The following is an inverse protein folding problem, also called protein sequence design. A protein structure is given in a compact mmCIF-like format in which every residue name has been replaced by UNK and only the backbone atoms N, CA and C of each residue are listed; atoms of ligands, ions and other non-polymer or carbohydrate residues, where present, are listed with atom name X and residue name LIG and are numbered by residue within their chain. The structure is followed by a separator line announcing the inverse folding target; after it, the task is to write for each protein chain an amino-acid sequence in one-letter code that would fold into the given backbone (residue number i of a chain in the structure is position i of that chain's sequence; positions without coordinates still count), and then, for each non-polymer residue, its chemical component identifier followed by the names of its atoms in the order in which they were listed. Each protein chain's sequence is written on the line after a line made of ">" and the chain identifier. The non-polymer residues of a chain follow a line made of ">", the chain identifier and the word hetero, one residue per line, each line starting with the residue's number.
data_IF_814531853884
#
_entry.id   IF_814531853884
#
_cell.length_a   1.000
_cell.length_b   1.000
_cell.length_c   1.000
_cell.angle_alpha   90.00
_cell.angle_beta   90.00
_cell.angle_gamma   90.00
#
_symmetry.space_group_name_H-M   'P 1'
#
loop_
_entity.id
_entity.type
_entity.pdbx_description
1 polymer ?
#
# COMPACT_ATOMS: atom_id res chain seq x y z
N UNK A 1 -31.33 -2.18 -4.48
CA UNK A 1 -31.25 -0.99 -3.93
C UNK A 1 -30.07 0.06 -4.61
N UNK A 2 -30.25 0.90 -3.58
CA UNK A 2 -29.19 2.14 -4.22
C UNK A 2 -28.32 2.21 -3.19
N UNK A 3 -26.49 2.08 -3.93
CA UNK A 3 -25.47 2.30 -2.56
C UNK A 3 -24.65 3.22 -3.14
N UNK A 4 -25.08 3.59 -1.99
CA UNK A 4 -23.66 4.70 -1.95
C UNK A 4 -21.95 4.52 -1.53
N UNK A 5 -21.24 3.43 -2.31
CA UNK A 5 -19.89 3.50 -1.91
C UNK A 5 -18.75 4.88 -1.62
N UNK A 6 -17.97 5.04 -0.75
CA UNK A 6 -17.08 6.71 -0.48
C UNK A 6 -15.85 5.94 0.02
N UNK A 7 -14.82 6.36 -1.23
CA UNK A 7 -13.53 6.33 -0.84
C UNK A 7 -13.64 7.66 0.33
N UNK A 8 -12.66 7.21 1.27
CA UNK A 8 -12.35 8.39 2.18
C UNK A 8 -10.94 8.91 2.50
N UNK A 9 -10.10 8.03 0.94
CA UNK A 9 -8.79 8.58 1.09
C UNK A 9 -8.38 10.21 0.35
N UNK A 10 -6.96 10.34 1.37
CA UNK A 10 -7.20 11.43 1.16
C UNK A 10 -5.69 11.53 0.86
N UNK A 11 -4.84 10.50 0.86
CA UNK A 11 -3.13 10.24 0.83
C UNK A 11 -3.03 10.44 -0.89
N UNK A 12 -1.72 11.27 -0.55
CA UNK A 12 -1.96 12.07 -2.37
C UNK A 12 -0.27 10.79 -2.48
N UNK A 13 0.27 11.30 -2.04
CA UNK A 13 2.16 10.48 -1.86
C UNK A 13 2.36 9.11 -1.20
N UNK A 14 3.75 8.66 -1.60
CA UNK A 14 4.05 9.52 -2.64
C UNK A 14 3.34 9.00 -4.41
N UNK A 15 2.06 8.49 -4.57
CA UNK A 15 1.15 8.97 -5.69
C UNK A 15 0.16 8.62 -5.07
N UNK A 16 -1.01 8.73 -5.45
CA UNK A 16 -2.56 8.53 -5.33
C UNK A 16 -2.35 7.28 -5.85
N UNK A 17 -3.58 6.68 -5.22
CA UNK A 17 -4.07 5.30 -5.64
C UNK A 17 -5.25 5.22 -5.59
N UNK A 18 -5.74 4.57 -6.69
CA UNK A 18 -7.00 4.38 -6.98
C UNK A 18 -7.60 2.97 -5.86
N UNK A 19 -9.20 3.35 -5.38
CA UNK A 19 -9.42 2.43 -4.73
C UNK A 19 -10.52 1.25 -5.37
N UNK A 20 -8.68 0.49 -5.74
CA UNK A 20 -9.34 -0.81 -6.11
C UNK A 20 -10.46 -2.10 -5.26
N UNK A 21 -9.91 -1.67 -4.15
CA UNK A 21 -11.21 -3.00 -3.48
C UNK A 21 -12.23 -2.16 -3.20
N UNK A 22 -12.42 -0.67 -3.45
CA UNK A 22 -13.78 -0.66 -3.42
C UNK A 22 -14.98 -0.93 -5.06
N UNK A 23 -14.01 -0.84 -5.83
CA UNK A 23 -14.38 -1.04 -6.97
C UNK A 23 -14.61 -2.42 -6.95
N UNK A 24 -13.71 -3.77 -6.89
CA UNK A 24 -13.68 -5.21 -6.59
C UNK A 24 -15.59 -5.21 -5.89
N UNK A 25 -15.59 -4.27 -4.41
CA UNK A 25 -16.88 -4.52 -3.69
C UNK A 25 -18.20 -3.97 -4.85
N UNK A 26 -18.38 -2.86 -5.23
CA UNK A 26 -18.81 -2.35 -6.53
C UNK A 26 -19.62 -3.39 -7.59
N UNK A 27 -18.15 -4.40 -8.25
CA UNK A 27 -18.30 -5.21 -9.33
C UNK A 27 -19.31 -6.17 -8.68
N UNK A 28 -18.82 -6.83 -7.63
CA UNK A 28 -20.03 -7.69 -6.78
C UNK A 28 -21.14 -7.28 -6.38
N UNK A 29 -21.10 -6.13 -5.97
CA UNK A 29 -22.61 -5.98 -5.78
C UNK A 29 -23.82 -5.27 -6.96
N UNK A 30 -22.90 -5.23 -8.51
CA UNK A 30 -23.73 -4.65 -9.05
C UNK A 30 -23.98 -6.22 -10.02
N UNK A 31 -23.45 -7.16 -9.67
CA UNK A 31 -24.02 -8.77 -10.31
C UNK A 31 -24.90 -8.73 -9.27
N UNK A 32 -25.30 -8.45 -8.42
CA UNK A 32 -26.93 -8.62 -7.72
C UNK A 32 -27.68 -8.12 -7.96
N UNK A 33 -27.57 -6.94 -9.18
CA UNK A 33 -28.62 -6.33 -9.68
C UNK A 33 -28.57 -4.81 -8.92
N UNK A 34 -28.17 -4.41 -7.78
CA UNK A 34 -27.76 -3.22 -6.97
C UNK A 34 -27.44 -1.81 -7.94
N UNK A 35 -27.89 -0.77 -7.27
CA UNK A 35 -27.64 0.46 -8.11
C UNK A 35 -26.59 0.98 -7.53
N UNK A 36 -25.22 0.65 -8.24
CA UNK A 36 -24.14 1.16 -6.98
C UNK A 36 -23.51 2.29 -7.59
N UNK A 37 -23.54 3.73 -7.10
CA UNK A 37 -22.69 5.13 -7.11
C UNK A 37 -21.77 5.01 -6.32
N UNK A 38 -19.94 5.37 -7.45
CA UNK A 38 -18.85 5.36 -6.62
C UNK A 38 -18.73 7.13 -6.21
N UNK A 39 -18.10 7.51 -4.86
CA UNK A 39 -17.96 8.51 -4.99
C UNK A 39 -16.55 8.47 -4.36
N UNK A 40 -15.33 9.11 -4.54
CA UNK A 40 -14.08 9.59 -4.22
C UNK A 40 -13.96 11.49 -3.87
N UNK A 41 -13.47 10.50 -2.52
CA UNK A 41 -13.44 12.13 -1.67
C UNK A 41 -12.46 13.00 -2.20
N UNK A 42 -11.34 12.38 -2.39
CA UNK A 42 -9.47 12.90 -3.07
C UNK A 42 -10.23 13.43 -4.17
N UNK A 43 -10.65 12.70 -5.19
CA UNK A 43 -11.37 13.27 -6.57
C UNK A 43 -12.29 14.27 -6.55
N UNK A 44 -13.15 14.49 -5.55
CA UNK A 44 -13.82 16.00 -5.36
C UNK A 44 -13.56 16.67 -4.84
N UNK A 45 -11.82 16.99 -4.21
CA UNK A 45 -11.22 18.00 -4.18
C UNK A 45 -11.35 17.77 -2.28
N UNK A 46 -11.62 16.82 -2.01
CA UNK A 46 -11.49 16.56 0.08
C UNK A 46 -12.94 17.62 0.67
N UNK A 47 -14.20 18.01 -0.66
CA UNK A 47 -15.45 18.14 0.25
C UNK A 47 -16.05 17.94 0.41
N UNK A 48 -16.22 18.55 2.00
CA UNK A 48 -17.56 17.71 2.20
C UNK A 48 -18.66 18.55 2.07
N UNK A 49 -18.26 19.36 1.13
CA UNK A 49 -20.18 20.24 0.25
C UNK A 49 -20.38 19.10 -1.04
N UNK A 50 -19.34 18.63 -1.89
CA UNK A 50 -19.37 17.54 -1.98
C UNK A 50 -20.02 16.20 -2.08
N UNK A 51 -19.69 16.08 -0.81
CA UNK A 51 -20.24 14.85 0.25
C UNK A 51 -21.89 14.98 -0.26
N UNK A 52 -22.48 16.32 0.61
CA UNK A 52 -23.88 16.68 0.87
C UNK A 52 -24.93 16.42 -0.40
N UNK A 53 -23.96 16.98 -1.64
CA UNK A 53 -25.06 16.78 -2.55
C UNK A 53 -24.34 15.58 -3.32
N UNK A 54 -23.52 14.74 -2.98
CA UNK A 54 -23.78 13.18 -3.20
C UNK A 54 -24.91 12.51 -2.88
N UNK A 55 -24.85 13.04 -1.94
CA UNK A 55 -26.14 12.15 -0.86
C UNK A 55 -27.72 12.65 -1.49
N UNK A 56 -27.56 13.77 -1.71
CA UNK A 56 -28.99 14.72 -1.95
C UNK A 56 -29.33 14.35 -3.46
N UNK A 57 -28.00 13.96 -4.58
CA UNK A 57 -28.00 13.26 -5.82
C UNK A 57 -28.81 11.80 -5.90
N UNK A 58 -27.88 10.83 -5.09
CA UNK A 58 -27.82 9.70 -5.06
C UNK A 58 -29.02 8.91 -4.17
N UNK A 59 -29.59 9.78 -3.46
CA UNK A 59 -30.65 9.50 -2.60
C UNK A 59 -30.47 7.82 -1.68
N UNK A 60 -29.54 7.54 -1.71
CA UNK A 60 -29.01 6.11 -0.90
C UNK A 60 -29.71 5.50 -0.53
N UNK A 61 -29.92 3.76 -0.54
CA UNK A 61 -30.77 3.00 0.87
C UNK A 61 -29.50 2.84 1.60
N UNK A 62 -28.15 2.48 1.64
CA UNK A 62 -27.34 2.62 2.17
C UNK A 62 -26.04 3.33 1.67
N UNK A 63 -24.69 3.32 2.78
CA UNK A 63 -23.81 3.90 2.43
C UNK A 63 -22.64 3.08 3.22
N UNK A 64 -21.59 2.67 2.12
CA UNK A 64 -20.17 1.98 2.46
C UNK A 64 -19.28 3.12 2.43
N UNK A 65 -18.56 3.52 3.27
CA UNK A 65 -17.58 3.89 3.19
C UNK A 65 -16.13 3.47 3.50
N UNK A 66 -15.27 3.14 2.54
CA UNK A 66 -13.89 2.43 2.47
C UNK A 66 -12.82 3.11 2.80
N UNK A 67 -12.05 2.94 3.91
CA UNK A 67 -10.99 3.35 4.41
C UNK A 67 -9.64 2.66 4.50
N UNK A 68 -8.61 3.41 3.38
CA UNK A 68 -7.75 2.47 2.85
C UNK A 68 -6.53 2.39 3.82
N UNK A 69 -6.67 3.72 4.97
CA UNK A 69 -5.58 3.82 5.91
C UNK A 69 -5.47 4.59 7.43
N UNK A 70 -5.51 3.86 8.22
CA UNK A 70 -6.17 5.01 9.58
C UNK A 70 -4.88 6.28 9.67
N UNK A 71 -3.73 6.31 8.98
CA UNK A 71 -2.98 6.90 9.42
C UNK A 71 -1.45 6.88 8.04
N UNK A 72 -0.77 8.00 7.96
CA UNK A 72 0.88 7.71 7.03
C UNK A 72 1.86 6.96 7.62
N UNK A 73 1.46 6.75 8.34
CA UNK A 73 2.84 5.65 9.69
C UNK A 73 4.49 6.27 9.83
N UNK A 74 3.98 7.43 9.20
CA UNK A 74 5.62 8.58 9.51
C UNK A 74 5.56 9.44 10.81
N UNK A 75 6.45 9.10 11.73
CA UNK A 75 6.69 9.52 13.02
C UNK A 75 7.40 10.76 13.01
N UNK A 76 7.68 11.48 11.86
CA UNK A 76 8.54 12.76 11.74
C UNK A 76 7.51 13.63 11.03
N UNK A 77 6.08 12.85 10.28
CA UNK A 77 5.71 13.93 10.18
C UNK A 77 3.77 13.07 10.06
N UNK A 78 3.43 13.16 11.09
CA UNK A 78 2.25 11.89 11.42
C UNK A 78 0.82 13.17 10.60
N UNK A 79 0.40 11.59 10.13
CA UNK A 79 -0.85 12.31 9.20
C UNK A 79 -2.37 11.47 9.62
N UNK A 80 -3.28 12.04 10.51
CA UNK A 80 -4.82 11.08 10.60
C UNK A 80 -5.66 11.20 9.80
N UNK A 81 -5.62 9.84 9.51
CA UNK A 81 -6.89 9.84 8.06
C UNK A 81 -8.18 10.21 8.78
N UNK A 82 -8.40 9.11 10.33
CA UNK A 82 -9.55 8.84 10.40
C UNK A 82 -10.74 9.88 10.78
N UNK A 83 -9.98 11.12 11.05
CA UNK A 83 -10.52 12.57 11.89
C UNK A 83 -10.95 12.98 10.25
N UNK A 84 -10.60 12.97 8.96
CA UNK A 84 -11.58 12.74 7.67
C UNK A 84 -12.74 12.31 7.67
N UNK A 85 -12.35 10.92 8.26
CA UNK A 85 -13.50 9.74 8.09
C UNK A 85 -14.92 10.30 9.02
N UNK A 86 -14.72 10.54 10.61
CA UNK A 86 -15.65 11.11 11.13
C UNK A 86 -16.25 12.38 10.88
N UNK A 87 -15.84 13.26 9.95
CA UNK A 87 -16.20 14.10 9.15
C UNK A 87 -17.38 13.94 8.17
N UNK A 88 -16.49 12.85 8.01
CA UNK A 88 -17.62 12.59 6.45
C UNK A 88 -19.06 11.87 6.93
N UNK A 89 -18.58 11.09 8.44
CA UNK A 89 -20.30 10.46 8.82
C UNK A 89 -20.70 11.83 9.18
N UNK A 90 -20.19 12.74 10.36
CA UNK A 90 -20.73 13.77 10.68
C UNK A 90 -21.70 14.48 9.34
N UNK A 91 -20.81 14.75 8.39
CA UNK A 91 -21.93 15.49 7.15
C UNK A 91 -22.65 14.37 6.84
N UNK A 92 -22.79 13.54 6.36
CA UNK A 92 -23.71 12.46 5.92
C UNK A 92 -24.79 12.17 7.07
N UNK A 93 -24.57 12.18 8.10
CA UNK A 93 -25.32 12.08 9.46
C UNK A 93 -26.81 13.12 9.48
N UNK A 94 -25.87 14.66 8.90
CA UNK A 94 -26.78 15.72 9.03
C UNK A 94 -27.86 15.80 7.50
N UNK A 95 -27.38 14.80 6.57
CA UNK A 95 -28.36 14.37 5.10
C UNK A 95 -29.15 13.72 5.25
N UNK A 96 -28.98 12.34 5.95
CA UNK A 96 -30.00 11.44 5.81
C UNK A 96 -29.84 10.52 6.89
N UNK A 97 -30.89 9.42 7.68
CA UNK A 97 -30.83 8.16 8.55
C UNK A 97 -30.30 7.07 8.08
N UNK A 98 -30.01 7.11 6.66
CA UNK A 98 -29.56 5.58 6.03
C UNK A 98 -28.36 4.92 6.66
N UNK A 99 -28.18 3.97 7.00
CA UNK A 99 -26.72 2.91 7.55
C UNK A 99 -26.11 3.35 7.26
N UNK A 100 -25.12 3.56 8.08
CA UNK A 100 -23.63 3.73 7.02
C UNK A 100 -22.65 2.28 8.21
N UNK A 101 -22.19 1.86 7.39
CA UNK A 101 -21.09 0.76 6.76
C UNK A 101 -19.45 0.99 6.70
N UNK A 102 -18.68 0.82 7.38
CA UNK A 102 -17.70 1.16 7.56
C UNK A 102 -16.74 -0.77 6.96
N UNK A 103 -15.93 -0.39 6.33
CA UNK A 103 -14.96 -0.96 5.11
C UNK A 103 -13.30 -0.81 4.76
N UNK A 104 -12.43 -1.99 4.53
CA UNK A 104 -11.54 -1.61 3.54
C UNK A 104 -10.09 -1.81 4.51
N UNK A 105 -8.86 -1.79 4.29
CA UNK A 105 -7.96 -2.21 4.93
C UNK A 105 -7.69 -1.66 6.12
N UNK A 106 -7.66 -0.49 6.06
CA UNK A 106 -7.88 0.60 7.32
C UNK A 106 -8.99 0.14 8.62
N UNK A 107 -9.63 -0.03 7.99
CA UNK A 107 -10.68 -0.20 8.96
C UNK A 107 -10.30 -1.53 9.95
N UNK A 108 -10.67 -2.69 8.71
CA UNK A 108 -9.81 -3.89 9.35
C UNK A 108 -9.17 -4.09 10.40
N UNK A 109 -8.01 -3.41 10.12
CA UNK A 109 -6.97 -3.70 11.03
C UNK A 109 -6.75 -3.03 12.31
N UNK A 110 -8.17 -1.86 13.04
CA UNK A 110 -8.75 -1.68 14.00
C UNK A 110 -9.92 -1.68 14.14
N UNK A 111 -10.66 -2.37 13.63
CA UNK A 111 -12.18 -2.34 13.09
C UNK A 111 -13.32 -1.96 14.62
N UNK A 112 -13.05 -2.58 15.37
CA UNK A 112 -13.76 -1.66 17.10
C UNK A 112 -13.48 -0.53 17.23
N UNK A 113 -11.95 0.21 17.37
CA UNK A 113 -11.34 1.26 18.02
C UNK A 113 -11.91 2.51 16.42
N UNK A 114 -11.82 2.01 15.46
CA UNK A 114 -12.10 3.03 14.23
C UNK A 114 -14.37 2.86 14.59
N UNK A 115 -14.99 1.80 14.02
CA UNK A 115 -15.78 2.05 14.66
C UNK A 115 -16.86 3.05 15.88
N UNK A 116 -16.34 2.94 16.55
CA UNK A 116 -16.44 3.41 17.49
C UNK A 116 -16.09 4.96 18.07
N UNK A 117 -15.10 5.21 16.90
CA UNK A 117 -14.85 6.51 16.96
C UNK A 117 -15.25 7.61 15.82
N UNK A 118 -15.81 6.75 14.62
CA UNK A 118 -16.18 7.62 13.59
C UNK A 118 -17.70 7.17 13.84
N UNK A 119 -17.99 6.96 14.66
CA UNK A 119 -19.72 6.55 15.21
C UNK A 119 -20.68 6.01 14.00
N UNK A 120 -20.04 5.25 13.16
CA UNK A 120 -20.94 4.29 11.83
C UNK A 120 -22.03 3.58 12.78
N UNK A 121 -22.82 3.26 11.83
CA UNK A 121 -23.71 1.55 11.95
C UNK A 121 -22.70 0.32 12.46
N UNK A 122 -22.37 0.00 11.10
CA UNK A 122 -21.95 -1.07 10.86
C UNK A 122 -20.24 -1.08 10.36
N UNK A 123 -19.62 -2.24 10.55
CA UNK A 123 -18.40 -2.75 9.86
C UNK A 123 -17.91 -3.73 9.40
N UNK A 124 -17.72 -4.06 7.97
CA UNK A 124 -17.05 -4.99 7.61
C UNK A 124 -15.32 -5.20 7.18
N UNK A 125 -14.95 -6.30 8.65
CA UNK A 125 -13.75 -6.33 8.34
C UNK A 125 -13.10 -7.29 7.42
N UNK A 126 -11.67 -7.11 6.83
CA UNK A 126 -11.59 -8.37 5.54
C UNK A 126 -12.42 -8.20 4.73
N UNK A 127 -11.58 -9.68 3.97
CA UNK A 127 -12.84 -9.33 2.32
C UNK A 127 -13.97 -8.53 2.05
N UNK A 128 -14.66 -7.44 1.54
CA UNK A 128 -15.70 -7.42 1.50
C UNK A 128 -16.88 -7.87 0.24
N UNK A 129 -15.98 -8.40 -0.59
CA UNK A 129 -16.81 -8.41 -2.13
C UNK A 129 -18.25 -9.84 -1.67
N UNK A 130 -17.69 -10.39 -0.70
CA UNK A 130 -18.87 -11.89 -0.07
C UNK A 130 -19.59 -11.23 0.98
N UNK A 131 -18.88 -10.94 2.09
CA UNK A 131 -19.30 -11.00 3.04
C UNK A 131 -20.52 -8.85 3.19
N UNK A 132 -19.92 -8.24 2.60
CA UNK A 132 -20.95 -6.86 1.97
C UNK A 132 -21.89 -7.37 1.36
N UNK A 133 -21.96 -8.02 0.20
CA UNK A 133 -22.89 -8.40 -0.45
C UNK A 133 -24.07 -9.68 0.40
N UNK A 134 -23.81 -10.56 1.20
CA UNK A 134 -25.04 -10.88 2.57
C UNK A 134 -25.57 -10.14 3.44
N UNK A 135 -24.52 -8.83 3.57
CA UNK A 135 -25.09 -8.00 4.29
C UNK A 135 -26.12 -6.63 3.54
N UNK A 136 -25.82 -6.81 2.42
CA UNK A 136 -26.74 -5.81 1.81
C UNK A 136 -28.04 -6.59 1.38
N UNK A 137 -27.81 -8.13 0.92
CA UNK A 137 -29.18 -8.89 0.96
C UNK A 137 -29.96 -8.85 1.91
N UNK A 138 -29.75 -9.06 2.89
CA UNK A 138 -30.02 -8.91 4.60
C UNK A 138 -31.02 -7.25 4.61
N UNK A 139 -30.21 -6.44 4.38
CA UNK A 139 -30.48 -4.95 4.75
C UNK A 139 -31.49 -4.89 3.37
N UNK A 140 -31.62 -5.09 2.50
CA UNK A 140 -32.75 -5.02 1.33
C UNK A 140 -33.77 -5.30 2.05
N UNK A 141 -34.18 -6.21 3.02
CA UNK A 141 -35.14 -6.96 3.50
C UNK A 141 -35.76 -6.41 4.74
N UNK A 142 -34.98 -5.42 5.13
CA UNK A 142 -35.23 -4.93 6.38
C UNK A 142 -34.78 -5.30 7.60
N UNK A 143 -33.35 -6.37 7.43
CA UNK A 143 -32.94 -7.25 8.36
C UNK A 143 -31.51 -6.70 8.44
N UNK A 144 -31.11 -6.68 9.65
CA UNK A 144 -29.91 -6.40 9.99
C UNK A 144 -29.25 -7.18 11.66
N UNK A 145 -27.94 -7.46 11.03
CA UNK A 145 -27.18 -8.48 12.42
C UNK A 145 -27.32 -7.41 13.40
N UNK A 146 -27.22 -8.08 14.49
CA UNK A 146 -26.79 -7.50 15.80
C UNK A 146 -25.56 -7.78 16.16
N UNK A 147 -24.60 -8.08 15.52
CA UNK A 147 -23.11 -7.82 15.67
C UNK A 147 -22.83 -6.61 14.51
N UNK A 148 -22.39 -5.61 15.18
CA UNK A 148 -21.93 -4.49 14.76
C UNK A 148 -20.71 -4.24 13.76
N UNK A 149 -19.96 -5.55 14.18
CA UNK A 149 -18.87 -5.43 12.91
C UNK A 149 -18.74 -7.24 12.89
N UNK A 150 -18.80 -7.08 11.49
CA UNK A 150 -18.95 -8.56 10.68
C UNK A 150 -17.47 -8.55 9.90
N UNK A 151 -17.07 -10.38 10.72
CA UNK A 151 -15.62 -10.83 10.04
C UNK A 151 -15.68 -11.75 8.61
N UNK A 152 -15.09 -11.05 7.61
CA UNK A 152 -15.25 -12.32 6.19
C UNK A 152 -14.29 -13.66 6.79
N UNK A 153 -15.20 -14.46 6.72
CA UNK A 153 -14.94 -16.01 6.60
C UNK A 153 -15.93 -16.71 5.81
N UNK A 154 -15.35 -17.72 5.37
CA UNK A 154 -13.83 -18.02 4.64
C UNK A 154 -13.31 -17.02 4.12
N UNK A 155 -12.16 -16.76 3.53
CA UNK A 155 -11.15 -15.85 2.67
C UNK A 155 -12.27 -16.54 1.13
N UNK A 156 -11.84 -15.59 0.50
CA UNK A 156 -11.98 -15.97 -0.78
C UNK A 156 -10.56 -16.34 -1.56
N UNK A 157 -10.94 -17.48 -2.92
CA UNK A 157 -9.87 -18.21 -3.14
C UNK A 157 -10.25 -17.89 -5.09
N UNK A 158 -9.05 -17.84 -5.79
CA UNK A 158 -8.80 -17.55 -7.19
C UNK A 158 -9.86 -17.19 -8.53
N UNK A 159 -11.17 -17.46 -8.54
CA UNK A 159 -11.58 -17.03 -9.68
C UNK A 159 -13.24 -16.35 -8.30
N UNK A 160 -12.91 -16.43 -7.25
CA UNK A 160 -14.30 -16.04 -6.32
C UNK A 160 -13.61 -14.91 -5.96
N UNK A 161 -11.98 -14.13 -6.34
CA UNK A 161 -11.87 -12.73 -6.50
C UNK A 161 -11.89 -12.04 -7.62
N UNK A 162 -13.15 -11.41 -7.70
CA UNK A 162 -13.70 -10.48 -8.96
C UNK A 162 -12.54 -9.49 -9.50
N UNK A 163 -12.73 -9.54 -10.57
CA UNK A 163 -11.83 -7.97 -11.25
C UNK A 163 -12.28 -6.79 -10.72
N UNK A 164 -11.74 -5.81 -11.05
CA UNK A 164 -12.19 -4.50 -10.20
C UNK A 164 -13.43 -4.14 -11.34
N UNK A 165 -14.35 -3.09 -11.30
CA UNK A 165 -15.17 -2.52 -12.03
C UNK A 165 -14.67 -1.08 -11.69
N UNK A 166 -14.05 -0.47 -12.86
CA UNK A 166 -13.48 0.58 -12.83
C UNK A 166 -14.57 1.85 -13.32
N UNK A 167 -14.56 2.88 -12.66
CA UNK A 167 -14.84 4.23 -12.60
C UNK A 167 -14.10 4.85 -13.61
N UNK A 168 -15.27 4.72 -14.90
CA UNK A 168 -13.83 5.75 -15.68
C UNK A 168 -13.75 7.12 -15.24
N UNK A 169 -14.72 7.60 -15.04
CA UNK A 169 -14.06 9.32 -14.48
C UNK A 169 -13.37 9.07 -13.52
N UNK A 170 -13.54 8.52 -12.48
CA UNK A 170 -12.21 8.45 -11.29
C UNK A 170 -11.43 7.56 -11.57
N UNK A 171 -10.91 6.87 -12.45
CA UNK A 171 -9.62 6.28 -12.97
C UNK A 171 -9.27 6.96 -13.50
N UNK A 172 -10.07 8.22 -14.85
CA UNK A 172 -8.68 8.88 -15.24
C UNK A 172 -8.22 9.80 -14.27
N UNK A 173 -9.35 10.46 -13.63
CA UNK A 173 -8.02 11.47 -12.15
C UNK A 173 -7.01 11.08 -12.08
N UNK A 174 -6.86 9.42 -11.53
CA UNK A 174 -5.85 8.99 -10.97
C UNK A 174 -5.10 8.04 -11.97
N UNK A 175 -5.21 8.45 -13.26
CA UNK A 175 -4.50 7.87 -14.57
C UNK A 175 -3.59 9.65 -14.74
N UNK A 176 -4.55 10.75 -14.63
CA UNK A 176 -4.04 12.03 -14.56
C UNK A 176 -3.21 12.46 -13.55
N UNK A 177 -3.33 12.01 -12.55
CA UNK A 177 -2.74 12.79 -10.98
C UNK A 177 -1.54 11.85 -10.47
N UNK A 178 -1.62 10.00 -10.76
CA UNK A 178 -0.20 9.36 -10.30
C UNK A 178 0.01 8.97 -11.58
N UNK A 179 -0.98 8.74 -12.86
CA UNK A 179 -0.47 8.34 -14.32
C UNK A 179 0.14 6.27 -13.92
N UNK A 180 -0.52 5.74 -12.81
CA UNK A 180 -0.27 4.12 -12.48
C UNK A 180 -1.69 3.64 -12.30
N UNK A 181 -2.06 2.23 -12.82
CA UNK A 181 -3.43 1.58 -12.79
C UNK A 181 -2.85 0.65 -11.89
N UNK A 182 -3.52 0.16 -10.92
CA UNK A 182 -3.53 -0.57 -9.85
C UNK A 182 -4.47 -2.02 -10.39
N UNK A 183 -2.89 -3.44 -10.66
CA UNK A 183 -3.92 -4.22 -10.25
C UNK A 183 -3.28 -5.31 -9.74
N UNK A 184 -3.90 -6.78 -8.72
CA UNK A 184 -3.48 -7.39 -7.76
C UNK A 184 -3.70 -8.97 -8.51
N UNK A 185 -2.75 -9.34 -8.48
CA UNK A 185 -2.41 -10.97 -8.83
C UNK A 185 -2.64 -11.76 -7.96
N UNK A 186 -2.36 -11.36 -6.55
CA UNK A 186 -2.92 -12.60 -5.50
C UNK A 186 -3.12 -12.00 -4.08
N UNK A 187 -3.70 -12.63 -3.19
CA UNK A 187 -4.01 -12.46 -1.69
C UNK A 187 -2.69 -12.91 -0.83
N UNK A 188 -2.93 -12.14 0.32
CA UNK A 188 -2.05 -13.47 1.46
C UNK A 188 -0.45 -12.86 1.53
N UNK A 189 0.07 -13.47 2.44
CA UNK A 189 1.74 -13.05 2.97
C UNK A 189 2.21 -14.41 3.84
N UNK A 190 2.60 -14.89 3.33
CA UNK A 190 3.36 -16.17 4.06
C UNK A 190 4.55 -15.70 5.10
N UNK A 191 4.89 -14.77 5.04
CA UNK A 191 6.01 -14.24 5.68
C UNK A 191 5.89 -13.31 7.00
N UNK A 192 6.69 -13.59 8.50
CA UNK A 192 6.53 -13.16 9.45
C UNK A 192 7.31 -12.03 9.83
N UNK A 193 6.90 -10.82 8.95
CA UNK A 193 7.21 -9.94 9.43
C UNK A 193 6.76 -9.34 10.78
N UNK A 194 7.08 -8.73 12.06
CA UNK A 194 6.49 -8.28 12.85
C UNK A 194 5.97 -7.08 13.54
N UNK A 195 6.13 -6.61 12.18
CA UNK A 195 4.87 -4.93 12.32
C UNK A 195 3.67 -4.93 11.15
N UNK A 196 3.91 -6.13 10.68
CA UNK A 196 3.18 -6.22 9.33
C UNK A 196 1.36 -6.26 9.69
N UNK A 197 0.70 -5.90 9.11
CA UNK A 197 -0.62 -6.44 9.20
C UNK A 197 -1.47 -7.25 8.27
N UNK A 198 -0.27 -7.17 6.83
CA UNK A 198 -1.66 -8.37 5.52
C UNK A 198 -1.42 -9.70 6.19
N UNK A 199 -0.69 -10.26 6.58
CA UNK A 199 -1.08 -11.37 7.40
C UNK A 199 -2.41 -11.75 8.29
N UNK A 200 -2.80 -10.34 9.06
CA UNK A 200 -4.39 -10.59 9.87
C UNK A 200 -5.12 -10.03 8.76
N UNK A 201 -5.07 -9.42 7.77
CA UNK A 201 -5.75 -8.71 6.80
C UNK A 201 -6.11 -9.83 6.05
N UNK A 202 -5.06 -10.39 4.87
CA UNK A 202 -5.44 -11.16 3.99
C UNK A 202 -5.04 -12.69 4.25
N UNK A 203 -4.61 -13.01 4.98
CA UNK A 203 -3.54 -14.17 5.60
C UNK A 203 -2.58 -14.47 5.36
N UNK A 204 -2.74 -15.94 5.70
CA UNK A 204 -1.28 -16.40 5.78
C UNK A 204 -1.04 -17.52 4.23
N UNK A 205 -1.83 -17.90 4.37
CA UNK A 205 -1.69 -18.54 2.72
C UNK A 205 -2.43 -17.06 1.35
N UNK A 206 -1.30 -17.58 0.44
CA UNK A 206 -1.05 -17.16 -0.39
C UNK A 206 -2.31 -17.61 -1.41
N UNK A 207 -3.25 -16.89 -1.91
CA UNK A 207 -4.37 -17.18 -3.06
C UNK A 207 -4.17 -16.21 -4.14
N UNK A 208 -4.04 -16.94 -5.25
CA UNK A 208 -3.93 -16.52 -6.44
C UNK A 208 -4.65 -16.37 -7.13
N UNK A 209 -5.09 -15.11 -8.22
CA UNK A 209 -5.85 -14.89 -9.60
C UNK A 209 -5.69 -15.61 -10.72
N UNK A 210 -6.32 -16.40 -11.24
CA UNK A 210 -5.77 -16.94 -12.34
C UNK A 210 -5.07 -16.06 -13.39
N UNK A 211 -3.18 -16.12 -13.90
CA UNK A 211 -3.09 -15.45 -14.88
C UNK A 211 -3.63 -14.95 -16.24
N UNK A 212 -4.55 -15.35 -16.61
CA UNK A 212 -5.28 -14.90 -17.92
C UNK A 212 -6.40 -14.06 -17.09
N UNK A 213 -6.81 -14.00 -16.11
CA UNK A 213 -7.76 -12.77 -15.66
C UNK A 213 -7.00 -11.65 -15.56
N UNK A 214 -5.71 -11.45 -14.77
CA UNK A 214 -4.86 -10.69 -14.22
C UNK A 214 -4.56 -10.13 -15.80
N UNK A 215 -3.84 -10.96 -16.56
CA UNK A 215 -3.33 -10.02 -17.83
C UNK A 215 -4.64 -9.35 -18.48
N UNK A 216 -5.47 -10.40 -18.22
CA UNK A 216 -6.72 -9.67 -18.88
C UNK A 216 -7.18 -7.96 -18.81
N UNK A 217 -6.99 -8.09 -16.99
CA UNK A 217 -7.24 -6.69 -16.49
C UNK A 217 -6.20 -5.90 -16.87
N UNK A 218 -5.14 -5.83 -17.29
CA UNK A 218 -3.87 -4.82 -17.53
C UNK A 218 -4.62 -4.37 -19.00
N UNK A 219 -4.79 -5.35 -20.35
CA UNK A 219 -5.25 -5.29 -21.51
C UNK A 219 -6.43 -4.18 -21.63
N UNK A 220 -6.83 -4.69 -20.40
CA UNK A 220 -8.62 -3.63 -20.57
C UNK A 220 -7.80 -2.45 -19.97
N UNK A 221 -7.11 -2.20 -19.05
CA UNK A 221 -6.59 -1.06 -18.25
C UNK A 221 -5.74 -0.20 -19.48
N UNK A 222 -5.56 -0.80 -19.92
CA UNK A 222 -4.23 -0.16 -21.20
C UNK A 222 -5.39 0.58 -22.81
N UNK A 223 -6.23 -0.83 -23.34
CA UNK A 223 -6.83 -0.60 -24.12
C UNK A 223 -8.37 0.29 -24.05
N UNK A 224 -8.88 0.11 -22.90
CA UNK A 224 -9.86 0.95 -22.75
C UNK A 224 -9.77 2.08 -21.51
N UNK A 225 -8.42 2.37 -21.11
CA UNK A 225 -8.73 3.30 -19.79
C UNK A 225 -7.50 4.19 -20.71
N UNK A 226 -6.43 4.13 -21.28
CA UNK A 226 -5.52 4.55 -21.96
C UNK A 226 -4.26 4.36 -20.90
N UNK A 227 -4.37 3.56 -19.75
CA UNK A 227 -3.17 3.46 -18.62
C UNK A 227 -1.34 3.19 -19.50
N UNK A 228 -0.70 4.24 -18.74
CA UNK A 228 0.51 3.92 -19.45
C UNK A 228 1.44 3.53 -18.21
N UNK A 229 1.15 2.65 -17.20
CA UNK A 229 1.92 2.29 -15.75
C UNK A 229 0.94 1.69 -15.10
N UNK A 230 1.30 0.32 -15.01
CA UNK A 230 0.87 -0.53 -14.13
C UNK A 230 1.54 -0.76 -12.92
N UNK A 231 0.81 -0.41 -11.68
CA UNK A 231 1.21 -1.03 -10.15
C UNK A 231 0.73 -2.16 -9.91
N UNK A 232 1.57 -2.91 -9.87
CA UNK A 232 0.76 -4.46 -8.43
C UNK A 232 0.58 -4.48 -7.50
N UNK A 233 -0.18 -4.38 -6.92
CA UNK A 233 -0.59 -3.81 -5.53
C UNK A 233 -0.60 -5.33 -4.69
N UNK A 234 0.56 -6.19 -5.15
CA UNK A 234 0.20 -7.22 -3.89
C UNK A 234 1.14 -6.82 -3.07
N UNK A 235 0.94 -7.67 -1.76
CA UNK A 235 1.93 -7.59 -0.55
C UNK A 235 3.37 -7.95 -0.93
N UNK A 236 3.65 -8.93 -1.76
CA UNK A 236 4.92 -9.12 -2.46
C UNK A 236 4.79 -9.49 -3.95
N UNK A 237 5.38 -9.15 -4.50
CA UNK A 237 4.69 -9.91 -6.40
C UNK A 237 5.58 -11.07 -6.55
N UNK A 238 6.77 -11.21 -5.90
CA UNK A 238 7.39 -12.67 -6.12
C UNK A 238 7.47 -13.29 -4.80
N UNK A 239 7.51 -14.97 -4.70
CA UNK A 239 7.20 -15.62 -3.46
C UNK A 239 8.17 -16.82 -3.40
N UNK A 240 8.48 -17.30 -2.58
CA UNK A 240 9.18 -18.54 -2.69
C UNK A 240 9.08 -19.87 -3.54
N UNK A 241 7.83 -19.94 -3.89
CA UNK A 241 7.39 -20.98 -4.56
C UNK A 241 7.22 -20.75 -6.18
N UNK A 242 7.93 -19.43 -6.34
CA UNK A 242 7.87 -19.32 -7.82
C UNK A 242 6.88 -18.54 -9.16
N UNK A 243 5.79 -18.59 -8.36
CA UNK A 243 3.59 -18.74 -8.32
C UNK A 243 3.95 -17.13 -9.34
N UNK A 244 4.60 -16.20 -8.91
CA UNK A 244 4.40 -15.09 -9.91
C UNK A 244 4.91 -15.38 -11.61
N UNK A 245 5.65 -16.12 -11.85
CA UNK A 245 6.06 -16.71 -13.01
C UNK A 245 4.68 -17.02 -14.32
N UNK A 246 3.78 -17.82 -13.46
CA UNK A 246 3.01 -17.78 -14.02
C UNK A 246 2.32 -16.81 -14.75
N UNK A 247 2.19 -15.27 -14.04
CA UNK A 247 1.81 -14.31 -14.81
C UNK A 247 2.89 -13.56 -15.76
N UNK A 248 3.68 -13.57 -15.58
CA UNK A 248 5.07 -13.73 -16.18
C UNK A 248 4.90 -14.07 -17.48
N UNK A 249 5.09 -15.51 -17.42
CA UNK A 249 4.79 -16.18 -18.89
C UNK A 249 3.27 -15.76 -19.59
N UNK A 250 2.40 -15.60 -19.16
CA UNK A 250 1.18 -15.25 -19.77
C UNK A 250 1.10 -13.86 -20.42
N UNK A 251 1.74 -12.89 -19.42
CA UNK A 251 2.14 -11.42 -20.29
C UNK A 251 3.32 -12.01 -21.22
N UNK A 252 3.97 -12.47 -21.27
CA UNK A 252 4.79 -12.80 -22.72
C UNK A 252 4.15 -13.48 -23.69
N UNK A 253 3.04 -14.58 -23.54
CA UNK A 253 2.63 -15.00 -24.17
C UNK A 253 1.66 -14.03 -24.74
N UNK A 254 0.89 -13.39 -24.06
CA UNK A 254 -0.15 -12.41 -25.09
C UNK A 254 0.73 -10.88 -26.00
N UNK A 255 2.08 -11.13 -25.49
CA UNK A 255 2.57 -9.90 -26.04
C UNK A 255 2.49 -8.65 -24.90
N UNK A 256 2.07 -8.64 -23.83
CA UNK A 256 1.59 -7.49 -23.07
C UNK A 256 2.97 -6.52 -23.05
N UNK A 257 3.36 -5.67 -23.08
CA UNK A 257 4.59 -4.98 -22.66
C UNK A 257 4.00 -3.28 -22.14
N UNK A 258 3.56 -3.11 -21.37
CA UNK A 258 3.21 -1.72 -20.75
C UNK A 258 4.02 -1.90 -19.26
N UNK A 259 5.16 -0.72 -19.12
CA UNK A 259 5.49 -0.48 -18.16
C UNK A 259 4.71 -0.66 -16.49
N UNK A 260 5.16 -1.25 -15.84
CA UNK A 260 5.08 -1.74 -14.48
C UNK A 260 6.28 -2.12 -13.35
N UNK A 261 5.25 -1.46 -12.20
CA UNK A 261 6.01 -2.20 -10.93
C UNK A 261 5.94 -2.74 -9.79
N UNK A 262 6.28 -3.53 -8.92
CA UNK A 262 5.60 -4.03 -8.00
C UNK A 262 6.80 -3.80 -6.71
N UNK A 263 6.06 -4.76 -5.65
CA UNK A 263 6.95 -4.75 -4.56
C UNK A 263 7.57 -6.01 -4.25
N UNK A 264 8.79 -6.27 -4.21
CA UNK A 264 9.27 -7.26 -4.29
C UNK A 264 10.31 -7.83 -2.91
N UNK A 265 10.57 -8.56 -2.41
CA UNK A 265 12.02 -9.29 -1.36
C UNK A 265 12.98 -10.19 -2.20
N UNK A 266 14.04 -10.30 -1.86
CA UNK A 266 14.94 -10.72 -1.69
C UNK A 266 14.76 -12.41 -1.24
N UNK A 267 14.61 -13.24 -2.42
CA UNK A 267 14.67 -14.77 -1.99
C UNK A 267 15.26 -15.76 -3.33
N UNK A 268 15.97 -16.63 -3.18
CA UNK A 268 16.39 -17.58 -4.28
C UNK A 268 15.94 -17.85 -5.50
N UNK A 269 14.08 -17.83 -5.48
CA UNK A 269 13.80 -17.93 -6.72
C UNK A 269 13.93 -16.64 -7.60
N UNK A 270 14.12 -15.57 -7.38
CA UNK A 270 14.57 -14.59 -7.91
C UNK A 270 15.80 -14.21 -8.47
N UNK A 271 16.18 -14.97 -9.62
CA UNK A 271 17.54 -14.78 -10.60
C UNK A 271 17.40 -13.93 -11.89
N UNK A 272 18.41 -13.62 -12.48
CA UNK A 272 18.60 -13.09 -13.74
C UNK A 272 17.71 -13.24 -14.96
N UNK A 273 17.40 -14.87 -15.25
CA UNK A 273 16.28 -14.88 -16.17
C UNK A 273 15.04 -14.71 -15.71
N UNK A 274 14.55 -15.10 -14.82
CA UNK A 274 13.22 -13.97 -14.68
C UNK A 274 13.15 -13.15 -14.39
N UNK A 275 14.18 -12.14 -13.85
CA UNK A 275 14.49 -10.54 -13.85
C UNK A 275 14.45 -10.08 -15.47
N UNK A 276 15.18 -10.55 -16.23
CA UNK A 276 15.45 -10.66 -18.15
C UNK A 276 13.50 -10.37 -18.45
N UNK A 277 13.11 -11.34 -17.82
CA UNK A 277 12.00 -11.86 -18.64
C UNK A 277 10.62 -10.77 -17.98
N UNK A 278 10.76 -10.57 -16.76
CA UNK A 278 10.03 -9.63 -16.31
C UNK A 278 10.20 -8.17 -17.07
N UNK A 279 11.68 -7.62 -16.95
CA UNK A 279 11.50 -6.39 -17.71
C UNK A 279 11.63 -6.26 -19.15
N UNK A 280 11.52 -7.54 -19.90
CA UNK A 280 11.28 -7.70 -21.42
C UNK A 280 9.59 -7.60 -21.58
N UNK A 281 8.68 -7.98 -20.30
CA UNK A 281 7.39 -7.47 -20.05
C UNK A 281 6.95 -6.38 -19.37
N UNK A 282 7.58 -5.19 -19.68
CA UNK A 282 7.88 -4.25 -18.96
C UNK A 282 7.74 -3.46 -17.49
N UNK A 283 8.56 -4.36 -16.60
CA UNK A 283 8.81 -4.45 -15.35
C UNK A 283 9.94 -2.95 -15.58
N UNK A 284 9.54 -1.54 -15.21
CA UNK A 284 10.66 -0.75 -15.22
C UNK A 284 11.52 -0.51 -14.02
N UNK A 285 10.56 -0.31 -13.20
CA UNK A 285 11.21 -0.55 -11.12
C UNK A 285 10.82 -1.84 -10.61
N UNK A 286 12.09 -1.97 -9.33
CA UNK A 286 11.25 -2.84 -8.32
C UNK A 286 11.57 -1.95 -6.92
N UNK A 287 10.61 -2.41 -6.54
CA UNK A 287 10.42 -1.53 -4.88
C UNK A 287 11.03 -2.49 -4.02
N UNK A 288 12.27 -2.81 -3.29
CA UNK A 288 12.45 -3.47 -2.41
C UNK A 288 11.87 -3.38 -0.72
N UNK A 289 11.26 -4.38 -0.54
CA UNK A 289 10.80 -4.17 0.73
C UNK A 289 11.94 -5.11 2.09
N UNK A 290 13.25 -4.26 2.00
CA UNK A 290 14.66 -4.61 3.08
C UNK A 290 13.93 -4.33 4.11
N UNK A 291 13.73 -3.17 4.64
CA UNK A 291 12.48 -2.72 6.15
C UNK A 291 13.80 -2.50 6.95
N UNK A 292 15.13 -2.92 6.79
CA UNK A 292 15.86 -3.16 8.01
C UNK A 292 17.30 -2.92 7.69
N UNK A 293 18.34 -2.08 8.16
CA UNK A 293 19.55 -1.85 7.78
C UNK A 293 20.60 -2.83 8.18
N UNK A 294 20.29 -3.89 8.89
CA UNK A 294 21.74 -4.03 9.79
C UNK A 294 21.14 -6.02 9.92
N UNK A 295 21.75 -7.10 9.66
CA UNK A 295 21.21 -8.40 10.00
C UNK A 295 21.13 -8.23 11.34
N UNK A 296 20.96 -7.71 12.47
CA UNK A 296 20.49 -7.68 13.57
C UNK A 296 19.49 -7.16 13.60
N UNK A 297 18.73 -6.02 12.87
CA UNK A 297 17.66 -5.40 12.81
C UNK A 297 16.50 -6.11 11.73
N UNK A 298 17.15 -6.59 11.08
CA UNK A 298 16.38 -7.63 9.80
C UNK A 298 15.95 -9.09 10.97
N UNK A 299 16.67 -9.50 11.78
CA UNK A 299 16.20 -11.00 12.20
C UNK A 299 15.26 -10.04 13.59
N UNK A 300 15.37 -9.13 14.19
CA UNK A 300 14.85 -8.42 14.70
C UNK A 300 13.34 -8.26 14.36
N UNK A 301 12.76 -7.42 12.92
CA UNK A 301 11.57 -7.54 12.47
C UNK A 301 10.64 -8.70 11.74
N UNK A 302 11.76 -9.91 12.48
CA UNK A 302 11.18 -11.26 11.85
C UNK A 302 11.50 -11.33 9.67
N UNK A 303 12.64 -10.64 9.64
CA UNK A 303 12.82 -11.09 7.90
C UNK A 303 13.94 -12.72 7.79
N UNK A 304 13.98 -12.89 6.59
CA UNK A 304 14.08 -14.51 6.32
C UNK A 304 15.42 -14.47 5.83
N UNK A 305 16.32 -12.92 5.39
CA UNK A 305 17.04 -12.85 4.98
C UNK A 305 18.34 -12.07 5.15
N UNK A 306 19.16 -11.64 4.56
CA UNK A 306 20.61 -10.83 5.76
C UNK A 306 20.62 -9.55 4.29
N UNK A 307 21.33 -8.01 5.02
CA UNK A 307 21.67 -7.45 4.10
C UNK A 307 22.81 -7.86 3.38
N UNK A 308 23.57 -8.95 3.13
CA UNK A 308 24.25 -8.84 2.07
C UNK A 308 22.90 -9.80 0.70
N UNK A 309 22.20 -10.19 1.04
CA UNK A 309 21.11 -10.56 0.22
C UNK A 309 20.51 -9.71 -0.16
N UNK A 310 20.22 -8.49 0.44
CA UNK A 310 19.69 -7.43 0.07
C UNK A 310 20.56 -6.53 -1.18
N UNK A 311 21.68 -6.83 -0.98
CA UNK A 311 22.76 -6.00 -2.08
C UNK A 311 23.37 -7.07 -3.30
N UNK A 312 22.89 -8.44 -2.92
CA UNK A 312 22.58 -9.20 -4.04
C UNK A 312 21.44 -8.85 -5.11
N UNK A 313 20.45 -8.48 -3.91
CA UNK A 313 19.34 -9.01 -5.13
C UNK A 313 18.98 -7.04 -6.04
N UNK A 314 19.65 -5.93 -5.39
CA UNK A 314 19.67 -5.05 -5.75
C UNK A 314 20.82 -4.78 -6.86
N UNK A 315 21.90 -5.77 -6.70
CA UNK A 315 22.90 -5.90 -7.88
C UNK A 315 21.92 -6.63 -9.30
N UNK A 316 21.23 -7.58 -8.73
CA UNK A 316 20.47 -8.58 -9.84
C UNK A 316 19.61 -7.36 -10.66
N UNK A 317 19.14 -7.11 -10.30
CA UNK A 317 17.93 -5.89 -10.63
C UNK A 317 18.59 -5.19 -11.79
N UNK A 318 20.00 -3.98 -11.25
CA UNK A 318 20.41 -3.38 -11.78
C UNK A 318 20.78 -3.56 -13.01
N UNK A 319 21.92 -5.06 -12.74
CA UNK A 319 22.16 -5.59 -13.88
C UNK A 319 21.32 -6.35 -15.35
N UNK A 320 20.11 -6.36 -15.20
CA UNK A 320 19.19 -6.00 -15.81
C UNK A 320 18.48 -5.04 -16.54
N UNK A 321 19.26 -3.62 -15.85
CA UNK A 321 18.52 -2.50 -16.42
C UNK A 321 17.48 -2.12 -15.77
N UNK A 322 16.93 -2.97 -14.54
CA UNK A 322 15.64 -2.66 -13.60
C UNK A 322 16.16 -1.63 -12.68
N UNK A 323 14.96 -0.33 -12.47
CA UNK A 323 15.72 0.46 -11.30
C UNK A 323 15.14 0.18 -10.18
N UNK A 324 16.01 0.01 -8.85
CA UNK A 324 15.54 -0.20 -7.66
C UNK A 324 14.94 0.98 -6.68
N UNK A 325 14.54 0.60 -5.83
CA UNK A 325 13.88 0.98 -4.65
C UNK A 325 14.14 0.71 -3.59
N UNK A 326 14.97 1.00 -2.38
CA UNK A 326 14.69 0.75 -1.14
C UNK A 326 13.86 1.40 0.04
N UNK A 327 12.67 0.30 0.72
CA UNK A 327 12.58 1.13 2.46
C UNK A 327 13.13 0.58 3.06
N UNK A 328 13.85 1.79 3.87
CA UNK A 328 14.49 0.96 5.28
C UNK A 328 13.67 2.19 6.77
N UNK A 329 13.32 1.36 7.70
CA UNK A 329 13.04 1.43 9.03
C UNK A 329 14.69 2.13 10.53
N UNK A 330 14.36 2.65 10.34
CA UNK A 330 15.52 2.99 12.14
C UNK A 330 14.48 3.10 13.08
N UNK A 331 15.49 2.30 14.50
CA UNK A 331 14.31 2.49 15.70
C UNK A 331 14.18 0.71 15.59
N UNK A 332 14.25 -0.21 15.22
CA UNK A 332 14.06 -1.77 15.06
C UNK A 332 14.18 -2.29 16.35
N UNK A 333 13.31 -3.39 16.51
CA UNK A 333 13.90 -4.48 17.80
C UNK A 333 14.92 -4.95 17.86
N UNK A 334 15.64 -4.94 18.99
CA UNK A 334 17.32 -5.00 18.95
C UNK A 334 18.63 -4.26 18.31
N UNK A 335 17.99 -3.13 18.10
CA UNK A 335 18.49 -2.14 17.65
C UNK A 335 19.69 -1.23 18.42
N UNK A 336 20.56 -0.81 18.27
CA UNK A 336 21.50 -0.20 19.30
C UNK A 336 22.27 0.95 18.37
N UNK A 337 23.04 1.65 19.23
CA UNK A 337 23.90 2.86 18.67
C UNK A 337 24.88 2.00 17.94
N UNK A 338 25.34 1.21 17.68
CA UNK A 338 26.55 0.34 16.72
C UNK A 338 25.96 0.08 15.32
N UNK A 339 24.45 -1.07 15.37
CA UNK A 339 23.88 -1.30 14.47
C UNK A 339 23.47 -0.44 13.64
N UNK A 340 23.11 1.09 14.81
CA UNK A 340 22.90 2.07 13.27
C UNK A 340 23.62 2.62 12.93
N UNK A 341 25.13 2.67 13.88
CA UNK A 341 26.00 3.49 12.98
C UNK A 341 26.36 2.33 11.44
N UNK A 342 26.24 0.68 11.96
CA UNK A 342 26.83 -0.42 10.80
C UNK A 342 25.51 -0.33 9.67
N UNK A 343 24.18 0.25 10.07
CA UNK A 343 22.77 0.46 8.96
C UNK A 343 23.01 1.73 8.45
N UNK A 344 23.77 2.59 8.86
CA UNK A 344 24.58 3.73 8.04
C UNK A 344 25.34 3.19 6.76
N UNK A 345 26.28 2.64 7.12
CA UNK A 345 27.28 2.41 6.42
C UNK A 345 26.85 1.70 5.34
N UNK A 346 26.21 0.28 5.79
CA UNK A 346 25.87 -0.13 4.71
C UNK A 346 24.68 0.38 4.11
N UNK A 347 23.68 1.44 3.91
CA UNK A 347 23.01 2.10 3.13
C UNK A 347 23.96 2.80 2.12
N UNK A 348 24.53 4.03 2.29
CA UNK A 348 25.80 4.67 1.71
C UNK A 348 26.53 3.38 1.19
N UNK A 349 26.81 1.97 0.94
CA UNK A 349 27.54 1.31 0.66
C UNK A 349 25.90 0.56 -0.84
N UNK A 350 25.00 0.93 -0.71
CA UNK A 350 24.18 0.06 -1.96
C UNK A 350 23.97 1.32 -2.77
N UNK A 351 24.33 0.93 -3.95
CA UNK A 351 25.14 1.74 -5.47
C UNK A 351 24.24 1.71 -6.09
N UNK A 352 23.51 3.09 -7.20
CA UNK A 352 22.64 3.21 -8.21
C UNK A 352 21.26 2.64 -7.98
N UNK A 353 20.87 2.82 -6.35
CA UNK A 353 19.22 2.81 -6.27
C UNK A 353 19.05 3.87 -4.94
N UNK A 354 17.73 3.82 -4.98
CA UNK A 354 16.86 4.89 -4.41
C UNK A 354 16.55 4.19 -3.23
N UNK A 355 16.91 5.39 -1.91
CA UNK A 355 16.86 4.98 -0.75
C UNK A 355 15.76 5.72 0.42
N UNK A 356 14.66 5.37 0.95
CA UNK A 356 13.92 5.78 1.38
C UNK A 356 14.05 5.56 2.90
N UNK A 357 14.34 6.10 3.89
CA UNK A 357 14.87 6.26 5.28
C UNK A 357 13.21 6.60 6.31
N UNK A 358 12.87 5.68 7.03
CA UNK A 358 11.92 5.85 8.14
C UNK A 358 12.82 6.06 9.31
N UNK A 359 12.07 6.40 10.27
CA UNK A 359 12.45 6.87 11.85
C UNK A 359 11.48 5.88 12.69
N UNK A 360 11.61 5.08 13.52
CA UNK A 360 10.38 4.50 14.59
C UNK A 360 9.23 3.22 13.38
N UNK A 361 8.84 2.63 14.02
CA UNK A 361 7.89 1.91 13.55
C UNK A 361 6.88 1.91 13.95
N UNK A 362 5.75 2.03 13.60
CA UNK A 362 3.99 2.42 13.79
C UNK A 362 3.60 0.81 14.70
N UNK A 363 3.53 1.18 15.52
CA UNK A 363 3.04 0.03 16.36
C UNK A 363 1.39 -0.19 15.92
N UNK A 364 0.81 -1.65 15.28
CA UNK A 364 -0.84 -1.69 15.09
C UNK A 364 -0.68 -3.04 16.19
N UNK A 365 -2.42 -3.41 15.81
CA UNK A 365 -2.55 -4.08 17.22
C UNK A 365 -1.88 -5.81 16.28
N UNK A 366 -2.58 -6.53 17.06
CA UNK A 366 -2.63 -7.99 16.72
C UNK A 366 -1.36 -8.00 16.13
N UNK A 367 -0.34 -7.42 16.09
CA UNK A 367 0.86 -7.70 15.58
C UNK A 367 1.91 -8.08 16.33
N UNK A 368 3.29 -8.70 15.64
CA UNK A 368 4.61 -9.46 16.73
C UNK A 368 4.83 -8.23 17.42
N UNK A 369 5.26 -6.86 16.81
CA UNK A 369 5.22 -5.52 17.46
C UNK A 369 4.83 -5.38 18.45
N UNK A 370 3.27 -5.30 18.29
CA UNK A 370 2.78 -4.98 19.68
C UNK A 370 3.15 -5.33 20.91
N UNK A 371 3.21 -6.90 20.56
CA UNK A 371 3.86 -7.94 21.66
C UNK A 371 5.06 -7.47 22.32
N UNK A 372 5.92 -7.07 21.43
CA UNK A 372 7.32 -6.45 21.61
C UNK A 372 7.25 -5.35 22.33
N UNK A 373 6.59 -4.43 21.51
CA UNK A 373 6.42 -2.59 22.56
C UNK A 373 6.15 -3.20 23.98
N UNK A 374 4.73 -4.30 24.08
CA UNK A 374 4.17 -4.14 25.45
C UNK A 374 5.28 -4.86 26.64
N UNK A 375 6.20 -5.25 26.15
CA UNK A 375 7.32 -6.22 26.79
C UNK A 375 8.33 -5.46 27.13
N UNK A 376 8.25 -4.43 26.25
CA UNK A 376 9.31 -3.43 26.35
C UNK A 376 9.03 -2.01 27.04
N UNK A 377 7.32 -2.00 27.26
CA UNK A 377 6.78 -1.03 28.23
C UNK A 377 6.96 0.35 27.15
N UNK A 378 6.55 0.54 26.08
CA UNK A 378 6.55 1.21 25.17
C UNK A 378 5.02 1.34 25.20
N UNK A 379 4.09 0.55 25.66
CA UNK A 379 2.69 1.02 25.39
C UNK A 379 2.25 0.11 26.39
N UNK A 380 0.75 0.35 26.72
CA UNK A 380 0.18 -0.31 28.23
C UNK A 380 -0.62 -1.56 27.68
N UNK A 381 -1.04 -2.34 28.40
CA UNK A 381 -2.25 -3.64 27.94
C UNK A 381 -3.40 -2.51 27.94
N UNK A 382 -3.85 -2.95 26.48
CA UNK A 382 -5.47 -2.03 26.93
C UNK A 382 -5.41 -1.05 25.91
N UNK A 383 -4.26 -0.10 25.77
CA UNK A 383 -3.84 1.52 25.09
C UNK A 383 -4.51 0.94 23.69
N UNK A 384 -5.46 2.03 23.43
CA UNK A 384 -5.58 2.30 22.02
C UNK A 384 -4.67 2.52 21.10
N UNK A 385 -4.66 1.74 19.88
CA UNK A 385 -3.93 2.16 19.21
C UNK A 385 -4.33 3.25 17.94
N UNK A 386 -5.44 3.40 18.11
CA UNK A 386 -6.19 4.22 17.39
C UNK A 386 -5.36 5.62 16.84
N UNK A 387 -5.09 6.13 18.30
CA UNK A 387 -3.94 7.31 18.26
C UNK A 387 -2.51 7.10 17.98
N UNK A 388 -1.75 7.33 16.97
CA UNK A 388 -0.23 6.86 16.75
C UNK A 388 0.42 6.36 18.08
N UNK A 389 1.45 5.02 17.79
CA UNK A 389 2.27 4.90 18.97
C UNK A 389 3.47 4.04 18.04
N UNK A 390 4.70 4.78 17.91
CA UNK A 390 6.03 4.00 17.18
C UNK A 390 6.72 3.14 18.39
N UNK A 391 7.02 2.46 17.90
CA UNK A 391 8.51 1.55 18.25
C UNK A 391 9.92 2.27 17.94
N UNK A 392 10.39 2.69 19.04
CA UNK A 392 11.97 2.72 18.60
C UNK A 392 12.12 2.02 19.93
N UNK A 393 13.56 1.38 19.27
CA UNK A 393 14.43 0.31 20.44
C UNK A 393 14.22 1.59 21.99
N UNK A 394 14.48 0.37 22.91
CA UNK A 394 14.70 1.53 24.69
C UNK A 394 16.44 1.82 24.52
N UNK A 395 16.78 0.72 23.77
CA UNK A 395 18.16 0.98 23.66
C UNK A 395 18.95 1.79 22.65
N UNK A 396 17.98 2.93 22.15
CA UNK A 396 18.28 3.76 21.37
C UNK A 396 18.12 5.26 21.36
N UNK A 397 18.61 6.29 21.97
CA UNK A 397 17.75 7.67 22.24
C UNK A 397 17.46 8.54 20.79
N UNK A 398 16.06 8.70 21.04
CA UNK A 398 15.42 9.16 19.86
C UNK A 398 15.77 10.31 19.27
N UNK A 399 16.42 11.20 20.13
CA UNK A 399 16.74 12.47 19.87
C UNK A 399 18.25 12.40 19.26
N UNK A 400 19.22 11.60 19.60
CA UNK A 400 20.45 11.12 18.94
C UNK A 400 20.37 10.32 17.75
N UNK A 401 19.30 9.45 17.68
CA UNK A 401 19.00 8.74 16.58
C UNK A 401 18.55 9.87 14.88
N UNK A 402 17.84 10.53 15.40
CA UNK A 402 17.36 11.81 14.56
C UNK A 402 18.19 12.38 13.74
N UNK A 403 18.85 13.03 15.33
CA UNK A 403 20.46 14.21 14.36
C UNK A 403 21.30 12.76 14.04
N UNK A 404 21.63 11.96 14.14
CA UNK A 404 22.55 11.32 13.56
C UNK A 404 22.12 10.65 11.88
N UNK A 405 20.70 10.33 12.02
CA UNK A 405 20.37 10.00 10.48
C UNK A 405 20.40 11.43 9.53
N UNK A 406 19.49 12.47 10.39
CA UNK A 406 19.64 13.99 9.50
C UNK A 406 21.31 14.58 8.63
N UNK A 407 22.18 14.02 10.03
CA UNK A 407 23.52 14.50 9.89
C UNK A 407 24.15 13.48 8.21
N UNK A 408 23.96 12.04 8.65
CA UNK A 408 24.49 10.83 7.52
C UNK A 408 23.73 11.11 6.09
N UNK A 409 22.61 11.68 6.02
CA UNK A 409 22.08 11.71 5.00
C UNK A 409 22.00 12.99 4.37
N UNK A 410 22.10 14.07 4.82
CA UNK A 410 22.30 15.26 4.26
C UNK A 410 22.57 15.88 3.52
N UNK A 411 23.63 15.45 2.90
CA UNK A 411 24.65 15.23 1.50
C UNK A 411 24.46 14.13 0.31
N UNK A 412 23.43 12.96 0.52
CA UNK A 412 23.03 12.12 -0.21
C UNK A 412 21.90 12.79 -1.05
N UNK A 413 21.98 12.25 -2.32
CA UNK A 413 20.70 12.50 -3.06
C UNK A 413 19.83 11.44 -3.12
N UNK A 414 20.90 10.15 -3.45
CA UNK A 414 19.68 8.73 -3.52
C UNK A 414 19.32 8.32 -2.07
N UNK A 415 19.48 8.89 -1.13
CA UNK A 415 18.98 8.55 0.11
C UNK A 415 18.21 9.76 0.94
N UNK A 416 16.85 9.18 0.98
CA UNK A 416 15.72 10.36 1.42
C UNK A 416 15.31 10.25 2.75
N UNK A 417 16.01 11.32 3.41
CA UNK A 417 15.50 10.74 5.07
C UNK A 417 15.10 12.66 5.73
N UNK A 418 13.75 12.84 5.97
CA UNK A 418 12.54 11.88 6.25
C UNK A 418 12.25 11.72 4.85
N UNK A 419 11.29 10.40 4.29
CA UNK A 419 11.31 9.76 3.16
C UNK A 419 10.13 10.70 2.62
N UNK A 420 9.58 11.70 3.15
CA UNK A 420 8.38 13.03 2.79
C UNK A 420 9.56 14.24 1.84
N UNK A 421 10.76 14.43 2.33
CA UNK A 421 11.60 14.95 2.03
C UNK A 421 11.64 15.73 0.32
N UNK A 422 10.93 14.58 -0.32
CA UNK A 422 11.03 14.95 -1.89
C UNK A 422 9.26 14.72 -2.64
N UNK A 423 8.61 14.57 -1.73
CA UNK A 423 7.06 14.80 -2.11
C UNK A 423 6.53 15.58 -3.05
N UNK A 424 6.62 17.16 -2.52
CA UNK A 424 6.56 18.19 -3.75
C UNK A 424 7.12 18.12 -4.76
N UNK A 425 8.88 17.81 -4.87
CA UNK A 425 9.15 17.49 -5.99
C UNK A 425 8.62 16.24 -7.12
N UNK A 426 8.03 15.28 -6.56
CA UNK A 426 7.53 14.10 -7.32
C UNK A 426 6.41 14.51 -7.68
N UNK A 427 5.65 15.43 -6.81
CA UNK A 427 4.04 16.17 -6.98
C UNK A 427 4.55 16.97 -8.21
N UNK A 428 5.52 17.55 -8.56
CA UNK A 428 5.63 19.07 -9.68
C UNK A 428 6.26 18.25 -10.79
N UNK A 429 6.80 17.10 -10.55
CA UNK A 429 7.57 16.28 -11.83
C UNK A 429 5.76 15.76 -12.32
N UNK A 430 4.75 14.69 -11.70
CA UNK A 430 3.73 14.46 -12.11
C UNK A 430 2.76 15.18 -12.65
N UNK A 431 2.76 16.74 -12.26
CA UNK A 431 2.05 17.69 -13.20
C UNK A 431 2.50 18.33 -14.26
N UNK A 432 4.12 18.06 -14.56
CA UNK A 432 4.82 17.86 -16.13
C UNK A 432 4.61 16.82 -16.91
N UNK A 433 3.68 16.07 -16.31
CA UNK A 433 3.37 14.87 -17.12
C UNK A 433 4.24 13.23 -16.88
N UNK A 434 4.99 13.70 -16.08
CA UNK A 434 6.42 12.06 -16.11
C UNK A 434 4.94 11.25 -15.24
N UNK A 435 5.27 9.69 -15.41
CA UNK A 435 5.03 8.67 -15.45
C UNK A 435 5.60 7.43 -14.35
N UNK A 436 4.70 7.19 -13.58
CA UNK A 436 5.44 5.71 -12.94
C UNK A 436 5.78 6.25 -11.94
N UNK A 437 6.92 5.49 -11.35
CA UNK A 437 7.62 5.78 -9.63
C UNK A 437 8.10 7.14 -9.54
N UNK A 438 8.61 7.23 -10.60
CA UNK A 438 10.03 8.62 -10.79
C UNK A 438 10.92 8.92 -9.64
N UNK A 439 10.90 7.85 -8.53
CA UNK A 439 12.25 7.80 -7.79
C UNK A 439 13.41 6.90 -8.33
N UNK A 440 13.20 6.79 -9.84
CA UNK A 440 14.59 6.45 -10.27
C UNK A 440 15.30 7.59 -10.90
N UNK A 441 14.68 8.70 -10.93
CA UNK A 441 14.93 10.22 -11.04
C UNK A 441 16.00 10.68 -9.99
N UNK A 442 16.19 9.84 -8.55
CA UNK A 442 17.16 10.51 -8.01
C UNK A 442 18.56 9.51 -8.15
N UNK A 443 18.31 8.23 -8.96
CA UNK A 443 20.24 7.66 -9.26
C UNK A 443 20.41 8.31 -10.86
N UNK A 444 19.54 8.38 -11.13
CA UNK A 444 20.08 9.30 -12.96
C UNK A 444 20.91 9.72 -12.92
N UNK A 445 22.05 10.56 -13.89
CA UNK A 445 22.99 11.25 -13.74
C UNK A 445 22.10 12.37 -14.50
N UNK A 446 22.61 14.02 -13.78
CA UNK A 446 22.37 14.62 -14.40
C UNK A 446 22.38 15.20 -15.86
N UNK A 447 22.24 15.18 -16.81
CA UNK A 447 21.82 15.41 -18.46
C UNK A 447 22.80 16.61 -18.36
N UNK A 448 23.78 16.43 -18.84
CA UNK A 448 24.85 17.64 -18.85
C UNK A 448 26.60 17.23 -18.69
N UNK A 449 26.50 16.22 -17.40
CA UNK A 449 28.22 15.72 -17.24
C UNK A 449 28.40 14.83 -18.19
N UNK A 450 29.03 15.27 -19.23
CA UNK A 450 29.68 14.61 -19.83
C UNK A 450 31.20 13.06 -19.41
N UNK A 451 31.15 12.27 -19.30
CA UNK A 451 31.84 11.71 -18.87
C UNK A 451 33.43 12.07 -18.87
N UNK A 452 34.11 12.27 -18.27
CA UNK A 452 35.14 12.51 -17.88
C UNK A 452 36.06 11.69 -18.54
N UNK A 453 36.69 11.65 -19.76
CA UNK A 453 37.55 10.84 -20.35
C UNK A 453 38.25 10.08 -19.19
N UNK A 454 38.95 8.93 -19.63
CA UNK A 454 40.08 8.01 -19.29
C UNK A 454 40.55 8.67 -20.22
N UNK A 455 41.87 9.39 -19.90
CA UNK A 455 43.09 9.75 -20.59
C UNK A 455 44.06 8.53 -19.85
N UNK A 456 44.77 8.17 -21.03
CA UNK A 456 45.93 7.44 -21.13
C UNK A 456 45.99 6.41 -20.96
#
# INVERSE_FOLDING_TARGET
>A
MKILLISSNIAETPYAVYPLGMSMVAAALRQDGHEVTLFDFFQKGQSFEAVREGVRRVKPDLIGISIRNVDNVNLLNEQRYIETVKEIVRVLREETPVKIVLGGSGFSVMPGPVLEAVGADYGVAGEGEKLFREFVAEAAQGRYPQERILYAKPRLVGDEIPPADYDAEMLNFYLQSGHMASVQTKRGCEHGCVYCTYPNLEGRVIREREPVAVVSDMERLVKEYGAKYIFFTDSVFNDNRGRYRAVVEEMERRKVNVPWTAFFKPCAELDADIIARMRDTGLKAAEIGSDAPSDATLRGIGKDFTFREVDQCNSLFLEQGVATAHYFMFGCPGETPETVLEGIANLKGLQRTSIFVFMGIRILPDTGLAKIALRDGLIQPGQSLLEPAYYISPRVDRVWLEATLKEAFAKTRHIVFPPDAIEAKLHFLFKLGYTGSLWDLLVKPKVGTKPQGSAG
#
